data_IF_995198767940
#
_entry.id   IF_995198767940
#
_cell.length_a   1.000
_cell.length_b   1.000
_cell.length_c   1.000
_cell.angle_alpha   90.00
_cell.angle_beta   90.00
_cell.angle_gamma   90.00
#
_symmetry.space_group_name_H-M   'P 1'
#
loop_
_entity.id
_entity.type
_entity.pdbx_description
1 polymer ?
#
# COMPACT_ATOMS: atom_id res chain seq x y z
N UNK A 1 13.01 7.27 -14.60
CA UNK A 1 13.93 6.31 -15.31
C UNK A 1 13.46 5.28 -15.33
N UNK A 2 13.50 4.36 -16.46
CA UNK A 2 12.95 2.90 -17.02
C UNK A 2 14.08 2.40 -17.27
N UNK A 3 14.10 1.17 -16.80
CA UNK A 3 15.10 -0.03 -17.45
C UNK A 3 14.47 -1.15 -18.34
N UNK A 4 13.93 0.08 -19.70
CA UNK A 4 13.66 -0.57 -21.11
C UNK A 4 14.59 -1.02 -21.64
N UNK A 5 14.59 -1.37 -23.01
CA UNK A 5 14.72 -1.96 -23.86
C UNK A 5 15.89 -1.63 -24.30
N UNK A 6 15.64 -0.11 -24.27
CA UNK A 6 16.59 1.35 -24.69
C UNK A 6 17.74 1.30 -24.17
N UNK A 7 17.78 0.89 -22.79
CA UNK A 7 18.85 1.26 -22.18
C UNK A 7 20.00 0.34 -22.10
N UNK A 8 19.27 -0.78 -21.78
CA UNK A 8 20.30 -2.38 -21.32
C UNK A 8 20.04 -3.52 -21.84
N UNK A 9 20.93 -3.83 -22.08
CA UNK A 9 21.42 -5.47 -23.42
C UNK A 9 21.23 -5.93 -22.33
N UNK A 10 19.66 -7.23 -22.38
CA UNK A 10 19.70 -8.56 -21.56
C UNK A 10 21.02 -9.47 -22.24
N UNK A 11 21.01 -10.27 -21.18
CA UNK A 11 22.13 -11.71 -21.42
C UNK A 11 21.43 -12.56 -22.48
N UNK A 12 22.34 -12.92 -23.35
CA UNK A 12 21.84 -13.88 -24.71
C UNK A 12 20.84 -15.56 -23.86
N UNK A 13 20.36 -15.44 -24.32
CA UNK A 13 18.96 -16.79 -24.16
C UNK A 13 19.48 -18.20 -24.97
N UNK A 14 19.27 -19.07 -23.69
CA UNK A 14 19.28 -20.16 -24.61
C UNK A 14 18.48 -21.37 -24.38
N UNK A 15 18.20 -22.33 -24.47
CA UNK A 15 17.19 -23.10 -24.25
C UNK A 15 17.87 -24.53 -23.33
N UNK A 16 16.88 -24.47 -22.12
CA UNK A 16 17.43 -25.88 -21.61
C UNK A 16 16.03 -26.79 -20.90
N UNK A 17 15.88 -27.93 -20.93
CA UNK A 17 14.70 -28.27 -21.42
C UNK A 17 13.56 -28.07 -21.80
N UNK A 18 13.51 -27.40 -22.72
CA UNK A 18 12.36 -27.09 -23.66
C UNK A 18 12.35 -25.49 -23.07
N UNK A 19 12.79 -24.93 -22.07
CA UNK A 19 12.16 -23.48 -21.43
C UNK A 19 13.56 -23.00 -21.53
N UNK A 20 13.43 -21.23 -22.12
CA UNK A 20 13.89 -20.14 -22.53
C UNK A 20 14.96 -20.11 -21.24
N UNK A 21 16.38 -19.88 -21.27
CA UNK A 21 17.38 -19.16 -19.85
C UNK A 21 18.28 -18.10 -20.12
N UNK A 22 18.14 -17.51 -19.52
CA UNK A 22 19.58 -16.40 -19.38
C UNK A 22 20.27 -17.29 -18.81
N UNK A 23 21.85 -16.93 -19.30
CA UNK A 23 23.24 -17.31 -18.85
C UNK A 23 23.13 -15.90 -18.44
N UNK A 24 23.04 -16.35 -16.86
CA UNK A 24 23.62 -14.85 -15.78
C UNK A 24 24.80 -14.78 -15.58
N UNK A 25 25.07 -13.60 -15.67
CA UNK A 25 26.54 -13.18 -15.73
C UNK A 25 27.41 -13.34 -14.40
N UNK A 26 26.68 -13.23 -13.65
CA UNK A 26 27.55 -13.13 -12.21
C UNK A 26 27.24 -14.61 -11.56
N UNK A 27 25.87 -15.23 -11.41
CA UNK A 27 25.90 -16.57 -10.99
C UNK A 27 26.68 -17.49 -11.74
N UNK A 28 26.67 -17.12 -12.64
CA UNK A 28 27.49 -17.96 -14.03
C UNK A 28 26.88 -19.59 -13.88
N UNK A 29 24.91 -19.24 -14.31
CA UNK A 29 24.64 -20.13 -14.67
C UNK A 29 23.34 -19.99 -15.46
N UNK A 30 23.11 -21.32 -16.30
CA UNK A 30 21.61 -20.79 -16.88
C UNK A 30 20.22 -20.88 -16.01
N UNK A 31 19.87 -19.44 -15.95
CA UNK A 31 18.43 -19.19 -14.94
C UNK A 31 17.09 -19.34 -15.78
N UNK A 32 15.75 -20.01 -15.58
CA UNK A 32 15.05 -19.61 -16.67
C UNK A 32 14.32 -18.20 -16.44
N UNK A 33 14.07 -18.06 -17.99
CA UNK A 33 13.28 -16.57 -18.21
C UNK A 33 12.11 -17.13 -17.46
N UNK A 34 11.99 -15.66 -16.47
CA UNK A 34 10.33 -15.52 -15.74
C UNK A 34 10.33 -13.57 -15.72
N UNK A 35 9.44 -13.72 -15.79
CA UNK A 35 8.98 -11.86 -15.89
C UNK A 35 10.04 -11.23 -14.97
N UNK A 36 10.05 -11.36 -13.21
CA UNK A 36 10.98 -10.91 -12.20
C UNK A 36 12.29 -10.93 -12.49
N UNK A 37 12.82 -12.21 -13.31
CA UNK A 37 13.54 -12.16 -13.65
C UNK A 37 14.48 -11.68 -14.99
N UNK A 38 13.27 -11.57 -16.04
CA UNK A 38 13.98 -10.23 -16.82
C UNK A 38 14.21 -9.30 -16.12
N UNK A 39 13.16 -8.51 -15.50
CA UNK A 39 13.81 -7.62 -14.61
C UNK A 39 15.50 -7.29 -14.04
N UNK A 40 15.47 -8.29 -12.76
CA UNK A 40 16.64 -8.80 -12.22
C UNK A 40 17.84 -8.61 -13.04
N UNK A 41 17.84 -9.35 -14.20
CA UNK A 41 18.93 -9.28 -15.46
C UNK A 41 19.32 -7.82 -15.86
N UNK A 42 18.18 -7.42 -15.89
CA UNK A 42 18.34 -5.80 -16.22
C UNK A 42 18.73 -4.67 -15.66
N UNK A 43 18.65 -4.55 -14.16
CA UNK A 43 18.98 -4.64 -13.07
C UNK A 43 21.06 -4.51 -13.14
N UNK A 44 21.16 -6.27 -13.03
CA UNK A 44 22.61 -6.25 -13.40
C UNK A 44 23.15 -5.82 -14.48
N UNK A 45 22.45 -5.56 -15.61
CA UNK A 45 23.36 -5.20 -16.96
C UNK A 45 23.18 -3.38 -16.86
N UNK A 46 22.68 -3.14 -16.06
CA UNK A 46 22.70 -2.04 -15.26
C UNK A 46 23.84 -1.48 -14.69
N UNK A 47 24.00 -2.20 -13.68
CA UNK A 47 24.86 -1.93 -13.12
C UNK A 47 26.38 -2.57 -13.21
N UNK A 48 26.41 -3.44 -14.17
CA UNK A 48 27.91 -3.69 -14.96
C UNK A 48 28.22 -2.49 -16.09
N UNK A 49 27.27 -2.14 -16.93
CA UNK A 49 27.46 -0.79 -17.41
C UNK A 49 27.49 0.16 -16.55
N UNK A 50 27.60 0.60 -16.02
CA UNK A 50 27.61 1.78 -15.00
C UNK A 50 28.42 1.71 -14.00
N UNK A 51 29.41 0.67 -14.29
CA UNK A 51 30.87 0.04 -13.87
C UNK A 51 30.61 -0.32 -12.07
N UNK A 52 29.28 -0.65 -11.77
CA UNK A 52 29.80 -1.76 -11.15
C UNK A 52 30.53 -2.97 -10.72
N UNK A 53 31.87 -3.20 -10.37
CA UNK A 53 32.71 -4.63 -10.77
C UNK A 53 31.62 -5.77 -9.94
N UNK A 54 32.01 -6.70 -11.36
CA UNK A 54 31.25 -7.88 -11.18
C UNK A 54 31.24 -8.84 -9.72
N UNK A 55 32.25 -9.16 -9.30
CA UNK A 55 32.67 -8.83 -7.89
C UNK A 55 31.66 -8.47 -6.62
N UNK A 56 31.59 -7.39 -7.22
CA UNK A 56 30.49 -6.97 -5.99
C UNK A 56 29.10 -6.90 -6.20
N UNK A 57 28.88 -8.30 -6.63
CA UNK A 57 26.89 -8.00 -6.66
C UNK A 57 26.57 -9.34 -6.63
N UNK A 58 26.14 -9.56 -5.97
CA UNK A 58 25.95 -10.93 -5.20
C UNK A 58 23.90 -11.00 -5.52
N UNK A 59 23.52 -12.23 -6.08
CA UNK A 59 21.98 -12.49 -6.26
C UNK A 59 21.46 -13.45 -5.97
N UNK A 60 20.14 -13.61 -6.09
CA UNK A 60 19.49 -14.52 -4.86
C UNK A 60 19.96 -15.07 -3.70
N UNK A 61 21.07 -13.73 -3.03
CA UNK A 61 21.94 -14.42 -2.08
C UNK A 61 21.25 -14.85 -1.09
N UNK A 62 21.36 -15.65 -0.04
CA UNK A 62 20.93 -15.80 1.30
C UNK A 62 21.75 -15.05 2.43
N UNK A 63 20.50 -14.48 3.35
CA UNK A 63 21.23 -13.57 4.41
C UNK A 63 22.05 -14.21 5.50
N UNK A 64 22.10 -15.45 5.37
CA UNK A 64 23.06 -16.04 6.12
C UNK A 64 24.39 -15.75 6.29
N UNK A 65 24.91 -15.78 4.88
CA UNK A 65 25.75 -15.40 4.21
C UNK A 65 26.32 -14.20 4.90
N UNK A 66 25.59 -13.34 5.06
CA UNK A 66 26.25 -11.93 5.88
C UNK A 66 26.33 -11.88 7.19
N UNK A 67 26.04 -13.20 7.85
CA UNK A 67 25.53 -13.51 9.45
C UNK A 67 24.50 -13.38 10.08
N UNK A 68 23.44 -13.46 8.69
CA UNK A 68 22.26 -13.44 9.71
C UNK A 68 21.04 -14.52 9.84
N UNK A 69 20.72 -14.98 10.98
CA UNK A 69 19.57 -15.98 11.34
C UNK A 69 18.67 -15.95 10.61
N UNK A 70 18.69 -16.21 9.07
CA UNK A 70 17.70 -15.72 8.32
C UNK A 70 17.52 -16.94 7.00
N UNK A 71 16.45 -17.26 6.66
CA UNK A 71 16.10 -17.98 5.63
C UNK A 71 15.90 -17.48 3.94
N UNK A 72 15.77 -16.15 4.55
CA UNK A 72 15.37 -15.12 3.38
C UNK A 72 16.61 -15.04 2.44
N UNK A 73 16.21 -14.73 1.16
CA UNK A 73 17.29 -14.22 -0.39
C UNK A 73 16.63 -12.71 -0.65
N UNK A 74 17.90 -11.95 -0.24
CA UNK A 74 17.72 -10.68 -1.22
C UNK A 74 17.70 -10.96 -3.06
N UNK A 75 17.13 -10.16 -3.53
CA UNK A 75 17.78 -10.33 -4.82
C UNK A 75 18.84 -9.84 -5.25
N UNK A 76 18.85 -8.65 -5.20
CA UNK A 76 20.75 -8.07 -5.61
C UNK A 76 21.43 -7.64 -3.89
N UNK A 77 22.40 -7.86 -4.01
CA UNK A 77 23.05 -7.20 -2.58
C UNK A 77 24.25 -6.33 -3.33
N UNK A 78 24.87 -5.56 -2.97
CA UNK A 78 25.92 -4.43 -3.98
C UNK A 78 26.77 -4.66 -2.54
N UNK A 79 28.30 -4.79 -2.39
CA UNK A 79 29.18 -4.65 -1.34
C UNK A 79 30.28 -3.54 -1.58
N UNK A 80 30.45 -3.28 -0.89
CA UNK A 80 32.16 -2.25 -0.57
C UNK A 80 32.85 -3.01 -0.25
N UNK A 81 33.79 -2.92 -0.54
CA UNK A 81 35.77 -3.38 -0.03
C UNK A 81 35.97 -2.25 1.15
N UNK A 82 36.06 -2.31 2.15
CA UNK A 82 36.39 -1.77 3.51
C UNK A 82 38.03 -2.41 3.50
N UNK A 83 38.63 -1.13 3.75
CA UNK A 83 40.33 -1.36 3.97
C UNK A 83 40.92 -1.39 5.02
N UNK A 84 39.77 -0.90 6.14
CA UNK A 84 40.01 -1.51 7.68
C UNK A 84 39.54 -2.87 8.30
N UNK A 85 38.58 -3.37 7.95
CA UNK A 85 38.60 -4.90 8.20
C UNK A 85 38.52 -6.10 6.95
N UNK A 86 39.32 -5.20 5.80
CA UNK A 86 39.65 -6.03 4.68
C UNK A 86 38.53 -7.96 4.23
N UNK A 87 37.11 -6.81 4.38
CA UNK A 87 35.69 -7.31 4.48
C UNK A 87 35.21 -6.56 3.44
N UNK A 88 34.02 -7.56 2.58
CA UNK A 88 32.92 -6.92 1.96
C UNK A 88 31.70 -6.75 2.75
N UNK A 89 31.58 -5.58 2.75
CA UNK A 89 30.15 -5.11 3.23
C UNK A 89 28.79 -4.84 2.79
N UNK A 90 27.74 -5.15 3.01
CA UNK A 90 26.47 -4.86 1.88
C UNK A 90 26.63 -3.24 2.10
N UNK A 91 26.32 -2.63 1.39
CA UNK A 91 26.05 -1.30 0.60
C UNK A 91 24.24 -0.61 0.47
N UNK A 92 24.23 -1.99 -0.36
CA UNK A 92 23.12 -1.51 -1.25
C UNK A 92 22.29 -2.89 -1.39
N UNK A 93 21.18 -3.00 -1.51
CA UNK A 93 20.02 -3.79 -1.57
C UNK A 93 19.01 -3.61 -2.50
N UNK A 94 19.01 -4.52 -3.63
CA UNK A 94 17.66 -4.11 -4.75
C UNK A 94 16.92 -5.30 -4.82
N UNK A 95 15.62 -5.18 -4.60
CA UNK A 95 14.66 -6.00 -5.14
C UNK A 95 13.95 -5.71 -5.97
N UNK A 96 13.44 -6.86 -6.81
CA UNK A 96 13.04 -6.89 -8.01
C UNK A 96 11.88 -7.58 -8.13
N UNK A 97 10.61 -6.47 -8.28
CA UNK A 97 9.13 -7.21 -9.08
C UNK A 97 9.04 -7.62 -10.47
N UNK A 98 8.17 -8.29 -10.84
CA UNK A 98 7.44 -8.57 -12.15
C UNK A 98 6.65 -7.30 -12.83
N UNK A 99 7.10 -6.78 -14.14
CA UNK A 99 6.87 -5.35 -14.87
C UNK A 99 5.15 -5.28 -14.69
N UNK A 100 4.41 -5.88 -14.10
CA UNK A 100 2.89 -5.67 -13.89
C UNK A 100 2.64 -5.72 -12.16
N UNK A 101 3.65 -6.00 -11.40
CA UNK A 101 3.45 -5.89 -10.06
C UNK A 101 3.47 -4.02 -9.53
N UNK A 102 2.78 -3.61 -8.85
CA UNK A 102 2.85 -2.14 -8.64
C UNK A 102 3.83 -1.93 -6.79
N UNK A 103 5.05 -0.65 -7.09
CA UNK A 103 5.93 -0.64 -6.33
C UNK A 103 4.81 -0.05 -4.93
N UNK A 104 4.22 -0.98 -4.30
CA UNK A 104 3.44 -0.39 -2.74
C UNK A 104 4.63 -0.58 -1.18
N UNK A 105 4.05 0.26 -0.45
CA UNK A 105 4.82 0.64 0.73
C UNK A 105 5.25 -0.85 1.52
N UNK A 106 4.37 -2.19 1.02
CA UNK A 106 4.93 -3.78 1.54
C UNK A 106 6.34 -4.04 0.83
N UNK A 107 6.30 -3.88 -0.45
CA UNK A 107 7.44 -3.81 -1.21
C UNK A 107 8.74 -3.07 -1.00
N UNK A 108 8.31 -1.96 -0.31
CA UNK A 108 9.69 -1.22 -0.40
C UNK A 108 9.82 -1.65 1.25
N UNK A 109 8.91 -2.30 2.37
CA UNK A 109 9.13 -2.65 3.94
C UNK A 109 10.22 -3.78 3.72
N UNK A 110 9.40 -4.67 3.05
CA UNK A 110 10.09 -5.97 2.89
C UNK A 110 11.70 -5.79 2.60
N UNK A 111 12.09 -5.09 1.38
CA UNK A 111 13.43 -4.71 1.27
C UNK A 111 14.51 -3.74 2.22
N UNK A 112 13.47 -2.88 3.27
CA UNK A 112 13.90 -1.97 4.35
C UNK A 112 14.37 -3.20 5.41
N UNK A 113 13.65 -4.06 5.62
CA UNK A 113 13.87 -5.22 6.64
C UNK A 113 14.91 -5.78 6.47
N UNK A 114 15.40 -5.96 5.11
CA UNK A 114 16.87 -6.74 4.45
C UNK A 114 17.63 -5.64 4.71
N UNK A 115 18.02 -4.62 4.34
CA UNK A 115 18.82 -3.32 4.43
C UNK A 115 19.32 -3.88 5.65
N UNK A 116 18.16 -3.49 6.71
CA UNK A 116 18.58 -3.41 8.21
C UNK A 116 19.01 -4.79 8.70
N UNK A 117 18.78 -5.47 8.32
CA UNK A 117 19.38 -7.07 8.77
C UNK A 117 20.97 -7.12 8.38
N UNK A 118 21.63 -6.62 6.89
CA UNK A 118 22.42 -5.98 6.19
C UNK A 118 23.46 -5.38 6.76
N UNK A 119 22.83 -4.22 7.31
CA UNK A 119 23.34 -2.81 7.56
C UNK A 119 23.89 -2.23 6.20
N UNK A 120 22.82 -2.39 5.35
CA UNK A 120 22.90 -1.37 3.71
C UNK A 120 22.16 0.12 4.19
N UNK A 121 22.56 0.85 3.93
CA UNK A 121 22.49 2.38 3.82
C UNK A 121 21.61 2.39 2.49
N UNK A 122 21.61 1.85 1.14
CA UNK A 122 21.42 1.87 0.48
C UNK A 122 20.18 1.20 -0.30
N UNK A 123 18.91 1.43 -0.73
CA UNK A 123 17.81 0.62 -0.96
C UNK A 123 17.28 1.04 -2.48
N UNK A 124 17.26 -0.09 -3.29
CA UNK A 124 16.14 -0.12 -5.00
C UNK A 124 14.82 -0.94 -4.65
N UNK A 125 13.86 -0.50 -5.57
CA UNK A 125 12.93 -1.49 -5.59
C UNK A 125 12.63 -1.09 -6.89
N UNK A 126 12.43 -2.42 -7.79
CA UNK A 126 12.33 -1.87 -9.41
C UNK A 126 11.27 -3.14 -9.98
N UNK A 127 10.38 -2.88 -10.58
CA UNK A 127 9.71 -3.60 -11.65
C UNK A 127 9.76 -3.02 -12.75
N UNK A 128 11.24 -2.44 -13.22
CA UNK A 128 11.97 -2.24 -15.04
C UNK A 128 11.30 -0.89 -15.58
N UNK A 129 9.46 -0.68 -14.82
CA UNK A 129 9.12 0.22 -15.44
C UNK A 129 9.58 1.68 -14.33
N UNK A 130 9.55 1.70 -13.08
CA UNK A 130 9.30 1.98 -12.11
C UNK A 130 10.58 1.96 -11.07
N UNK A 131 11.49 3.13 -10.70
CA UNK A 131 12.22 2.73 -10.06
C UNK A 131 12.32 3.38 -8.63
N UNK A 132 12.21 2.60 -7.48
CA UNK A 132 12.00 3.22 -6.02
C UNK A 132 13.59 3.32 -5.43
N UNK A 133 13.95 4.34 -5.24
CA UNK A 133 15.43 4.61 -4.41
C UNK A 133 15.33 5.12 -3.22
N UNK A 134 16.15 4.71 -2.49
CA UNK A 134 15.93 5.06 -0.98
C UNK A 134 17.69 5.38 -0.41
N UNK A 135 17.37 6.41 0.61
CA UNK A 135 18.96 5.87 1.70
C UNK A 135 18.17 5.86 3.31
N UNK A 136 19.09 5.35 4.13
CA UNK A 136 18.73 5.31 5.68
C UNK A 136 19.33 6.58 6.28
N UNK A 137 18.75 7.10 6.92
CA UNK A 137 18.98 8.14 7.52
C UNK A 137 18.45 7.77 9.39
N UNK A 138 20.33 8.06 9.88
CA UNK A 138 19.72 7.25 11.25
C UNK A 138 19.31 7.94 12.19
N UNK A 139 19.43 9.57 11.96
CA UNK A 139 18.76 11.00 12.47
C UNK A 139 17.12 10.89 12.79
N UNK A 140 16.61 9.99 12.08
CA UNK A 140 14.97 10.06 12.55
C UNK A 140 14.60 8.49 11.96
N UNK A 141 15.75 8.10 12.07
CA UNK A 141 15.25 6.17 11.91
C UNK A 141 14.50 5.69 10.60
N UNK A 142 14.43 6.77 9.27
CA UNK A 142 13.67 6.21 8.21
C UNK A 142 14.97 5.98 7.00
N UNK A 143 14.11 5.45 5.82
CA UNK A 143 14.46 5.43 4.61
C UNK A 143 14.01 6.62 4.02
N UNK A 144 14.65 7.34 3.44
CA UNK A 144 14.19 8.55 2.77
C UNK A 144 14.51 8.47 1.06
N UNK A 145 13.10 9.14 0.37
CA UNK A 145 13.49 9.09 -1.38
C UNK A 145 14.76 9.80 -1.51
N UNK A 146 15.41 9.23 -2.56
CA UNK A 146 16.39 9.88 -3.23
C UNK A 146 15.96 9.84 -4.84
N UNK A 147 16.96 10.95 -5.12
CA UNK A 147 16.23 11.00 -6.59
C UNK A 147 16.75 10.07 -7.72
N UNK A 148 18.24 9.64 -7.49
CA UNK A 148 18.39 9.16 -8.63
C UNK A 148 19.24 7.34 -8.12
N UNK A 149 19.18 6.35 -8.56
CA UNK A 149 19.74 4.88 -8.80
C UNK A 149 21.64 5.38 -8.59
N UNK A 150 21.59 5.20 -7.06
CA UNK A 150 22.77 5.53 -6.92
C UNK A 150 24.47 4.60 -7.78
N UNK A 151 24.92 5.25 -8.29
CA UNK A 151 26.26 4.47 -8.62
C UNK A 151 27.15 3.92 -7.79
N UNK A 152 27.79 3.24 -8.44
CA UNK A 152 28.88 2.37 -7.57
C UNK A 152 30.35 3.65 -6.78
N UNK A 153 30.41 4.10 -7.38
CA UNK A 153 30.93 5.47 -6.93
C UNK A 153 30.56 6.23 -5.76
N UNK A 154 28.82 6.21 -6.17
CA UNK A 154 28.01 7.20 -5.11
C UNK A 154 27.96 6.45 -3.80
N UNK A 155 27.73 4.61 -3.60
CA UNK A 155 27.67 3.88 -2.69
C UNK A 155 29.17 4.23 -1.84
N UNK A 156 30.37 3.83 -2.72
CA UNK A 156 31.66 4.54 -1.78
C UNK A 156 31.98 5.54 -0.92
N UNK A 157 31.14 6.74 -1.61
CA UNK A 157 31.27 7.72 -0.60
C UNK A 157 30.13 8.65 -0.22
N UNK A 158 29.29 7.52 -0.10
CA UNK A 158 27.73 7.87 0.51
C UNK A 158 27.13 9.41 -0.20
N UNK A 159 27.33 9.31 -1.17
CA UNK A 159 26.73 10.43 -1.75
C UNK A 159 25.14 10.64 -2.55
N UNK A 160 24.42 11.41 -2.04
CA UNK A 160 22.79 11.33 -2.93
C UNK A 160 22.26 12.14 -2.43
N UNK A 161 21.11 12.75 -3.82
CA UNK A 161 20.25 13.84 -3.31
C UNK A 161 19.07 13.00 -3.04
N UNK A 162 18.54 13.86 -1.97
CA UNK A 162 16.91 13.57 -1.42
C UNK A 162 16.21 14.15 -2.13
N UNK A 163 15.23 13.15 -2.75
CA UNK A 163 14.04 13.89 -3.20
C UNK A 163 13.26 14.47 -2.89
N UNK A 164 13.03 16.03 -2.97
CA UNK A 164 12.50 17.26 -2.63
C UNK A 164 11.04 17.10 -3.25
N UNK A 165 9.89 16.23 -2.75
CA UNK A 165 8.70 16.52 -3.42
C UNK A 165 7.82 18.00 -3.44
N UNK A 166 8.81 18.99 -2.97
CA UNK A 166 8.28 20.47 -2.71
C UNK A 166 7.19 20.38 -1.82
N UNK A 167 6.38 21.70 -2.06
CA UNK A 167 5.68 21.15 -1.05
C UNK A 167 4.21 21.31 -1.28
N UNK A 168 3.47 20.27 -0.84
CA UNK A 168 2.20 19.75 -1.60
C UNK A 168 1.45 21.10 -1.77
N UNK A 169 0.47 20.65 -2.83
CA UNK A 169 -0.42 22.03 -3.18
C UNK A 169 -0.82 22.48 -2.14
N UNK A 170 -1.47 23.24 -1.87
CA UNK A 170 -3.12 23.90 -1.28
C UNK A 170 -3.79 22.77 -1.38
N UNK A 171 -5.06 22.36 -1.01
CA UNK A 171 -6.53 21.92 -1.17
C UNK A 171 -7.38 22.77 -2.21
N UNK A 172 -7.58 22.07 -2.98
CA UNK A 172 -8.98 23.01 -4.02
C UNK A 172 -9.64 23.28 -2.98
N UNK A 173 -9.83 24.73 -3.43
CA UNK A 173 -10.96 25.63 -2.42
C UNK A 173 -12.14 24.60 -2.55
N UNK A 174 -12.75 25.35 -1.55
CA UNK A 174 -14.02 24.28 -1.79
C UNK A 174 -15.45 24.92 -2.53
N UNK A 175 -15.21 25.66 -3.27
CA UNK A 175 -16.19 25.62 -4.38
C UNK A 175 -15.72 26.08 -5.70
N UNK A 176 -14.41 25.10 -5.45
CA UNK A 176 -13.41 24.69 -6.92
C UNK A 176 -13.83 23.58 -6.96
N UNK A 177 -13.99 22.72 -5.70
CA UNK A 177 -13.85 20.90 -5.98
C UNK A 177 -14.88 20.31 -7.19
N UNK A 178 -15.35 20.91 -7.87
CA UNK A 178 -16.14 20.85 -8.92
C UNK A 178 -15.70 20.85 -10.25
N UNK A 179 -14.74 21.93 -10.14
CA UNK A 179 -13.42 22.00 -11.31
C UNK A 179 -12.91 21.00 -11.41
N UNK A 180 -12.06 20.28 -10.26
CA UNK A 180 -11.03 19.31 -10.67
C UNK A 180 -11.49 18.20 -10.84
N UNK A 181 -12.92 17.95 -10.48
CA UNK A 181 -13.07 16.34 -10.88
C UNK A 181 -12.75 15.65 -12.09
N UNK A 182 -12.25 15.74 -13.04
CA UNK A 182 -11.58 15.44 -14.02
C UNK A 182 -9.92 15.03 -13.52
N UNK A 183 -9.30 15.28 -12.70
CA UNK A 183 -8.09 15.23 -11.90
C UNK A 183 -8.79 13.70 -11.55
N UNK A 184 -9.25 13.46 -10.64
CA UNK A 184 -9.45 12.19 -9.69
C UNK A 184 -10.39 11.36 -10.50
N UNK A 185 -10.98 11.14 -11.91
CA UNK A 185 -11.93 10.14 -12.59
C UNK A 185 -10.83 9.32 -13.03
N UNK A 186 -11.44 7.89 -12.84
CA UNK A 186 -10.41 6.71 -13.40
C UNK A 186 -9.23 6.52 -12.08
N UNK A 187 -9.43 7.13 -11.24
CA UNK A 187 -7.87 6.54 -10.32
C UNK A 187 -8.25 6.44 -9.06
N UNK A 188 -9.12 7.90 -8.41
CA UNK A 188 -10.35 7.49 -6.67
C UNK A 188 -11.89 7.89 -7.14
N UNK A 189 -12.37 8.42 -8.48
CA UNK A 189 -13.40 8.80 -8.30
C UNK A 189 -13.82 7.88 -9.58
N UNK A 190 -15.04 7.52 -9.70
CA UNK A 190 -15.65 6.50 -10.73
C UNK A 190 -16.57 7.42 -11.72
N UNK A 191 -16.29 7.44 -12.68
CA UNK A 191 -16.82 8.16 -13.91
C UNK A 191 -18.69 8.54 -14.02
N UNK A 192 -18.87 7.21 -13.71
CA UNK A 192 -20.32 6.88 -13.25
C UNK A 192 -21.24 7.20 -12.15
N UNK A 193 -20.55 8.03 -11.16
CA UNK A 193 -20.67 8.16 -9.99
C UNK A 193 -21.49 9.45 -10.17
N UNK A 194 -22.23 9.52 -9.32
CA UNK A 194 -23.19 11.13 -9.61
C UNK A 194 -22.84 12.35 -9.28
N UNK A 195 -22.35 13.28 -10.06
CA UNK A 195 -21.94 14.34 -9.72
C UNK A 195 -21.74 15.00 -8.55
N UNK A 196 -22.86 15.16 -7.64
CA UNK A 196 -22.88 15.86 -6.39
C UNK A 196 -22.00 15.07 -5.38
N UNK A 197 -22.07 13.59 -6.05
CA UNK A 197 -21.18 12.39 -4.67
C UNK A 197 -19.96 12.79 -5.56
N UNK A 198 -19.38 12.92 -6.34
CA UNK A 198 -18.14 13.23 -7.20
C UNK A 198 -17.60 14.28 -6.33
N UNK A 199 -18.43 15.42 -6.13
CA UNK A 199 -17.89 16.63 -5.62
C UNK A 199 -17.78 16.07 -4.13
N UNK A 200 -18.35 15.35 -3.38
CA UNK A 200 -18.25 15.33 -1.65
C UNK A 200 -16.78 13.76 -2.18
N UNK A 201 -16.69 13.34 -2.80
CA UNK A 201 -15.82 12.43 -2.74
C UNK A 201 -14.42 12.98 -2.71
N UNK A 202 -14.61 14.06 -3.72
CA UNK A 202 -13.16 14.95 -3.79
C UNK A 202 -12.99 15.48 -3.04
N UNK A 203 -13.88 16.22 -1.86
CA UNK A 203 -13.78 16.51 -1.38
C UNK A 203 -13.24 15.87 0.30
N UNK A 204 -13.98 14.79 0.33
CA UNK A 204 -13.43 13.80 1.29
C UNK A 204 -12.06 12.93 1.25
N UNK A 205 -11.71 12.72 -0.38
CA UNK A 205 -10.46 12.19 -0.39
C UNK A 205 -9.38 13.11 0.04
N UNK A 206 -9.29 14.19 -0.62
CA UNK A 206 -8.70 15.86 -0.06
C UNK A 206 -8.37 15.47 1.46
N UNK A 207 -9.36 16.15 2.31
CA UNK A 207 -9.40 15.35 3.67
C UNK A 207 -8.42 14.33 3.66
N UNK A 208 -8.63 13.38 3.77
CA UNK A 208 -8.02 12.08 4.08
C UNK A 208 -6.25 12.64 3.75
N UNK A 209 -5.87 12.74 2.85
CA UNK A 209 -4.75 13.61 2.26
C UNK A 209 -4.21 14.51 2.61
N UNK A 210 -4.71 15.50 3.43
CA UNK A 210 -4.54 16.41 4.45
C UNK A 210 -3.46 16.19 5.27
N UNK A 211 -1.94 15.91 5.73
CA UNK A 211 -1.54 15.71 6.87
C UNK A 211 -1.11 17.58 7.41
N UNK A 212 -2.19 18.30 7.36
CA UNK A 212 -2.53 19.95 8.95
C UNK A 212 -3.01 19.04 9.72
N UNK A 213 -4.64 18.13 9.71
CA UNK A 213 -5.15 18.22 10.26
C UNK A 213 -5.56 16.39 10.65
N UNK A 214 -5.38 16.01 12.08
CA UNK A 214 -5.21 14.68 12.65
C UNK A 214 -6.43 14.06 13.05
N UNK A 215 -6.87 13.11 12.68
CA UNK A 215 -7.55 12.35 13.68
C UNK A 215 -7.25 12.45 15.15
N UNK A 216 -8.14 13.09 16.52
CA UNK A 216 -7.56 13.18 17.70
C UNK A 216 -7.41 11.79 17.71
N UNK A 217 -6.28 11.93 18.81
CA UNK A 217 -5.45 11.06 19.84
C UNK A 217 -6.80 10.80 21.28
N UNK A 218 -7.11 10.01 21.20
CA UNK A 218 -8.19 9.54 22.13
C UNK A 218 -8.94 7.97 22.28
N UNK A 219 -9.07 7.56 23.36
CA UNK A 219 -10.56 6.46 23.55
C UNK A 219 -11.91 6.82 22.70
N UNK A 220 -11.99 6.06 21.76
CA UNK A 220 -13.26 6.46 20.74
C UNK A 220 -13.76 4.96 21.94
N UNK A 221 -15.24 4.62 21.31
CA UNK A 221 -16.61 4.05 22.29
C UNK A 221 -15.93 2.36 22.07
N UNK A 222 -15.19 1.95 21.26
CA UNK A 222 -14.41 0.82 20.59
C UNK A 222 -13.35 0.38 20.67
N UNK A 223 -12.43 1.42 20.27
CA UNK A 223 -10.64 1.65 20.00
C UNK A 223 -10.18 2.64 20.43
N UNK A 224 -8.77 2.64 20.86
CA UNK A 224 -8.01 4.04 21.42
C UNK A 224 -7.28 4.17 19.55
N UNK A 225 -7.27 5.42 19.60
CA UNK A 225 -6.33 5.72 18.38
C UNK A 225 -4.67 5.85 19.55
N UNK A 226 -3.89 5.06 19.06
CA UNK A 226 -2.04 5.33 19.50
C UNK A 226 -2.10 6.78 18.67
N UNK A 227 -2.19 6.29 17.32
CA UNK A 227 -0.51 7.39 16.37
C UNK A 227 -1.82 7.20 15.36
N UNK A 228 -1.85 8.59 14.28
CA UNK A 228 -2.25 8.86 13.16
C UNK A 228 -1.19 8.89 11.86
N UNK A 229 -1.01 8.01 11.61
CA UNK A 229 0.27 7.69 10.99
C UNK A 229 0.62 7.93 9.53
N UNK A 230 -0.39 9.52 9.30
CA UNK A 230 -0.74 10.03 8.00
C UNK A 230 -0.89 9.31 6.61
N UNK A 231 -0.55 9.76 5.73
CA UNK A 231 -0.57 8.99 4.17
C UNK A 231 0.47 7.69 3.91
N UNK A 232 -0.49 6.78 3.51
CA UNK A 232 0.54 5.81 3.16
C UNK A 232 0.28 4.87 2.12
N UNK A 233 1.03 5.00 0.86
CA UNK A 233 0.78 4.20 -0.60
C UNK A 233 0.72 2.42 -0.65
N UNK A 234 -0.37 1.89 -0.27
CA UNK A 234 -0.41 0.61 -0.05
C UNK A 234 -1.28 -0.18 -0.63
N UNK A 235 -1.43 -1.41 -0.98
CA UNK A 235 -2.47 -2.13 -1.35
C UNK A 235 -2.94 -3.05 -0.33
N UNK A 236 -4.28 -3.47 -0.71
CA UNK A 236 -4.98 -4.35 0.33
C UNK A 236 -5.91 -5.00 -1.11
N UNK A 237 -6.07 -6.47 -0.34
CA UNK A 237 -6.76 -7.27 -1.13
C UNK A 237 -8.10 -7.44 -0.38
N UNK A 238 -9.11 -7.91 -1.21
CA UNK A 238 -10.49 -8.44 -0.71
C UNK A 238 -10.42 -9.92 -1.02
N UNK A 239 -11.55 -10.44 -0.66
CA UNK A 239 -11.62 -11.98 -0.50
C UNK A 239 -12.30 -12.30 -1.88
N UNK A 240 -12.64 -11.91 -2.69
CA UNK A 240 -12.53 -11.70 -4.30
C UNK A 240 -11.69 -12.10 -4.72
N UNK A 241 -10.42 -11.73 -4.59
CA UNK A 241 -9.26 -11.57 -5.32
C UNK A 241 -8.32 -10.21 -5.82
N UNK A 242 -9.67 -9.14 -5.95
CA UNK A 242 -9.26 -7.54 -5.89
C UNK A 242 -8.15 -7.20 -5.35
N UNK A 243 -7.10 -6.86 -5.54
CA UNK A 243 -6.19 -5.75 -5.63
C UNK A 243 -6.00 -4.32 -5.36
N UNK A 244 -6.24 -3.47 -4.26
CA UNK A 244 -6.41 -2.50 -4.70
C UNK A 244 -5.00 -1.96 -4.28
N UNK A 245 -4.70 -0.89 -5.15
CA UNK A 245 -3.39 -0.14 -4.88
C UNK A 245 -3.66 1.31 -4.64
N UNK A 246 -3.05 2.03 -3.76
CA UNK A 246 -3.49 3.82 -3.94
C UNK A 246 -2.96 4.63 -2.16
N UNK A 247 -3.01 5.78 -2.15
CA UNK A 247 -3.04 6.39 -1.16
C UNK A 247 -4.10 6.18 0.16
N UNK A 248 -4.19 5.70 1.44
CA UNK A 248 -4.19 5.58 2.57
C UNK A 248 -4.52 6.67 3.64
N UNK A 249 -5.08 6.83 4.28
CA UNK A 249 -5.01 7.53 5.90
C UNK A 249 -5.03 6.83 6.51
N UNK A 250 -4.01 6.47 7.44
CA UNK A 250 -3.79 5.13 8.33
C UNK A 250 -3.56 5.59 9.82
N UNK A 251 -4.12 4.68 10.59
CA UNK A 251 -4.45 4.74 12.17
C UNK A 251 -4.11 3.58 12.83
N UNK A 252 -2.59 4.11 14.03
CA UNK A 252 -2.39 2.86 14.37
C UNK A 252 -3.73 2.67 16.28
N UNK A 253 -4.04 1.77 15.85
CA UNK A 253 -5.47 1.69 16.80
C UNK A 253 -5.54 0.31 17.80
N UNK A 254 -5.60 0.49 19.14
CA UNK A 254 -5.93 -0.62 20.02
C UNK A 254 -6.94 -0.82 20.11
N UNK A 255 -7.43 -2.27 19.82
CA UNK A 255 -9.00 -2.64 20.36
C UNK A 255 -8.87 -4.25 20.83
N UNK A 256 -9.39 -4.50 21.67
CA UNK A 256 -9.12 -5.62 22.41
C UNK A 256 -8.02 -6.23 22.80
N UNK A 257 -7.30 -5.12 23.20
CA UNK A 257 -5.86 -5.58 24.16
C UNK A 257 -4.88 -5.74 22.23
N UNK A 258 -5.09 -6.11 21.43
CA UNK A 258 -4.90 -5.92 19.93
C UNK A 258 -4.17 -4.46 19.39
N UNK A 259 -3.13 -4.69 19.22
CA UNK A 259 -2.78 -3.28 18.22
C UNK A 259 -3.09 -3.74 16.71
N UNK A 260 -3.41 -2.83 15.90
CA UNK A 260 -4.09 -3.02 15.03
C UNK A 260 -3.75 -1.75 13.35
N UNK A 261 -3.36 -1.99 12.63
CA UNK A 261 -3.70 -0.55 11.60
C UNK A 261 -4.73 -0.55 10.93
N UNK A 262 -5.26 0.50 10.78
CA UNK A 262 -6.53 0.74 10.05
C UNK A 262 -6.58 2.20 9.32
N UNK A 263 -6.74 1.71 7.82
CA UNK A 263 -6.33 2.30 7.04
C UNK A 263 -7.97 2.88 5.64
N UNK A 264 -7.89 3.86 5.76
CA UNK A 264 -8.71 4.95 4.78
C UNK A 264 -9.01 5.26 3.54
N UNK A 265 -9.02 4.85 2.62
CA UNK A 265 -9.08 5.38 1.18
C UNK A 265 -9.76 5.15 0.49
N UNK A 266 -10.65 5.92 -0.70
CA UNK A 266 -11.14 6.05 -1.43
C UNK A 266 -10.44 5.67 -3.19
N UNK A 267 -11.47 4.40 -4.07
CA UNK A 267 -11.57 4.14 -5.01
C UNK A 267 -12.53 4.66 -6.19
N UNK A 268 -12.01 3.90 -6.95
CA UNK A 268 -12.56 3.36 -8.61
C UNK A 268 -13.39 1.93 -7.76
N UNK A 269 -14.62 1.43 -8.25
CA UNK A 269 -15.03 0.27 -7.81
C UNK A 269 -15.76 -0.20 -9.34
N UNK A 270 -15.40 -1.30 -9.82
CA UNK A 270 -16.29 -2.18 -10.39
C UNK A 270 -16.49 -3.66 -10.17
N UNK A 271 -17.36 -4.27 -11.13
CA UNK A 271 -17.67 -5.21 -10.30
C UNK A 271 -17.20 -6.10 -11.83
N UNK A 272 -16.56 -7.46 -11.67
CA UNK A 272 -15.86 -8.43 -13.11
C UNK A 272 -17.30 -8.24 -13.77
N UNK A 273 -18.87 -8.70 -13.50
CA UNK A 273 -19.24 -8.61 -14.11
C UNK A 273 -19.79 -7.09 -15.50
N UNK A 274 -19.55 -6.38 -14.95
CA UNK A 274 -19.56 -4.55 -15.19
C UNK A 274 -18.18 -3.76 -15.02
N UNK A 275 -17.11 -3.97 -15.65
CA UNK A 275 -15.74 -3.42 -15.42
C UNK A 275 -16.30 -2.08 -16.16
N UNK A 276 -17.50 -1.82 -17.21
CA UNK A 276 -17.73 -0.65 -17.95
C UNK A 276 -18.75 0.26 -16.91
N UNK A 277 -18.99 0.21 -15.68
CA UNK A 277 -19.92 0.81 -14.88
C UNK A 277 -18.55 0.84 -13.76
N UNK A 278 -17.54 2.18 -13.77
CA UNK A 278 -16.46 2.66 -12.49
C UNK A 278 -17.73 3.30 -12.10
N UNK A 279 -17.91 3.01 -11.02
CA UNK A 279 -18.37 3.97 -9.39
C UNK A 279 -17.39 4.26 -8.53
N UNK A 280 -17.64 4.87 -7.28
CA UNK A 280 -16.60 5.37 -6.22
C UNK A 280 -16.97 3.97 -5.20
N UNK A 281 -15.63 4.30 -4.53
CA UNK A 281 -15.92 3.06 -3.39
C UNK A 281 -14.82 3.41 -2.09
N UNK A 282 -15.57 3.64 -0.81
CA UNK A 282 -14.74 4.40 0.35
C UNK A 282 -14.41 2.43 0.69
N UNK A 283 -13.01 2.58 0.94
CA UNK A 283 -12.14 1.17 1.37
C UNK A 283 -11.66 1.52 2.74
N UNK A 284 -12.09 0.65 3.70
CA UNK A 284 -11.79 0.26 5.25
C UNK A 284 -10.60 -0.48 5.53
N UNK A 285 -9.42 -0.78 5.29
CA UNK A 285 -8.87 -1.72 5.08
C UNK A 285 -8.49 -2.03 7.03
N UNK A 286 -7.48 -3.52 6.97
CA UNK A 286 -7.37 -3.80 8.48
C UNK A 286 -6.23 -4.18 8.40
N UNK A 287 -5.16 -4.25 9.03
CA UNK A 287 -4.08 -4.65 8.83
C UNK A 287 -3.35 -5.06 10.12
N UNK A 288 -3.49 -6.18 10.28
CA UNK A 288 -2.86 -6.96 11.18
C UNK A 288 -1.37 -8.13 11.51
N UNK A 289 -1.31 -8.91 12.12
CA UNK A 289 0.09 -9.72 12.06
C UNK A 289 -0.34 -11.07 11.00
N UNK A 290 -1.63 -11.28 11.10
CA UNK A 290 -2.35 -12.88 10.60
C UNK A 290 -3.00 -12.77 8.89
N UNK A 291 -3.16 -11.16 8.33
CA UNK A 291 -3.98 -11.10 7.52
C UNK A 291 -4.10 -9.18 7.24
N UNK A 292 -4.17 -8.72 5.73
CA UNK A 292 -3.86 -7.87 5.56
C UNK A 292 -4.96 -7.41 4.45
N UNK A 293 -6.40 -7.03 4.79
CA UNK A 293 -7.72 -6.67 3.85
C UNK A 293 -8.64 -5.72 3.70
N UNK A 294 -9.35 -5.38 2.60
CA UNK A 294 -10.32 -4.67 3.24
C UNK A 294 -11.69 -5.28 3.51
N UNK A 295 -11.42 -4.64 5.32
CA UNK A 295 -13.10 -5.07 5.80
C UNK A 295 -14.13 -4.79 5.80
N UNK A 296 -13.88 -3.54 4.98
CA UNK A 296 -15.45 -2.76 3.98
C UNK A 296 -15.18 -1.99 2.86
N UNK A 297 -15.91 -2.41 1.96
CA UNK A 297 -15.74 -1.84 0.41
C UNK A 297 -17.07 -0.85 0.55
N UNK A 298 -17.43 0.37 0.69
CA UNK A 298 -18.44 1.12 0.98
C UNK A 298 -18.73 1.55 -0.71
N UNK A 299 -19.49 1.05 -1.66
CA UNK A 299 -19.98 1.05 -3.04
C UNK A 299 -20.33 2.76 -2.82
N UNK A 300 -20.24 4.09 -2.96
CA UNK A 300 -21.03 5.01 -2.50
C UNK A 300 -22.01 5.18 -3.56
N UNK A 301 -21.64 5.05 -4.51
CA UNK A 301 -22.92 5.20 -5.84
C UNK A 301 -24.62 4.39 -4.88
N UNK A 302 -24.14 3.31 -4.39
CA UNK A 302 -25.18 2.50 -3.63
C UNK A 302 -25.78 2.71 -2.20
N UNK A 303 -24.55 3.10 -1.56
CA UNK A 303 -24.61 3.43 -0.44
C UNK A 303 -25.10 4.80 0.48
N UNK A 304 -24.51 5.97 -0.56
CA UNK A 304 -24.46 7.17 0.11
C UNK A 304 -25.79 8.40 -0.23
N UNK A 305 -26.58 8.63 0.24
CA UNK A 305 -27.65 9.53 -0.34
C UNK A 305 -27.35 11.08 -0.53
N UNK A 306 -27.64 11.99 -1.41
CA UNK A 306 -27.22 13.18 -1.49
C UNK A 306 -28.43 13.98 -1.31
N UNK A 307 -28.92 14.66 0.02
CA UNK A 307 -30.31 15.59 0.52
C UNK A 307 -30.08 16.61 0.77
N UNK A 308 -30.38 18.05 0.42
CA UNK A 308 -30.36 19.57 1.55
C UNK A 308 -28.81 19.26 2.28
N UNK A 309 -28.07 19.32 0.89
CA UNK A 309 -26.76 19.43 0.95
C UNK A 309 -25.91 19.04 2.20
N UNK A 310 -26.17 17.80 1.90
CA UNK A 310 -25.95 16.65 3.31
C UNK A 310 -25.63 15.27 2.48
N UNK A 311 -24.37 14.52 2.60
CA UNK A 311 -24.05 13.69 2.36
C UNK A 311 -24.46 12.39 3.12
N UNK A 312 -25.34 11.27 2.86
CA UNK A 312 -25.46 10.12 4.37
C UNK A 312 -24.78 9.40 4.00
N UNK A 313 -23.52 8.40 5.00
CA UNK A 313 -23.37 7.40 4.63
C UNK A 313 -23.80 5.96 5.21
N UNK A 314 -24.39 4.97 4.27
CA UNK A 314 -24.62 3.80 4.43
C UNK A 314 -23.88 2.93 4.24
N UNK A 315 -24.10 1.53 4.67
CA UNK A 315 -23.82 0.39 4.23
C UNK A 315 -24.64 -0.66 4.20
N UNK A 316 -24.85 -1.47 2.91
CA UNK A 316 -26.06 -2.16 2.78
C UNK A 316 -25.34 -4.11 3.87
N UNK A 317 -23.93 -4.46 4.25
CA UNK A 317 -23.98 -5.19 5.81
C UNK A 317 -23.22 -6.47 4.61
N UNK A 318 -23.39 -6.42 3.26
CA UNK A 318 -22.80 -7.85 2.86
C UNK A 318 -21.56 -8.07 3.56
N UNK A 319 -20.55 -9.10 3.91
CA UNK A 319 -19.63 -9.58 3.93
C UNK A 319 -19.23 -10.80 3.33
N UNK A 320 -17.87 -11.53 3.31
CA UNK A 320 -17.41 -12.69 2.78
C UNK A 320 -16.38 -12.64 3.77
N UNK A 321 -16.33 -14.24 4.33
CA UNK A 321 -16.29 -15.48 4.99
C UNK A 321 -14.96 -16.15 4.58
N UNK A 322 -13.84 -14.87 4.22
CA UNK A 322 -12.80 -15.54 3.44
C UNK A 322 -13.11 -16.80 2.15
N UNK A 323 -12.46 -17.77 2.59
CA UNK A 323 -13.29 -18.82 1.60
C UNK A 323 -14.45 -20.04 2.20
N UNK A 324 -15.07 -19.24 3.06
CA UNK A 324 -16.01 -20.25 3.66
C UNK A 324 -17.23 -19.46 2.46
N UNK A 325 -17.07 -18.39 2.07
CA UNK A 325 -18.26 -17.49 0.99
C UNK A 325 -18.89 -16.80 1.87
N UNK A 326 -20.20 -16.45 1.37
CA UNK A 326 -20.85 -15.23 2.07
C UNK A 326 -21.24 -15.48 3.28
N UNK A 327 -21.06 -14.40 3.42
CA UNK A 327 -21.91 -14.48 5.43
C UNK A 327 -23.49 -14.31 5.01
N UNK A 328 -24.48 -14.31 6.11
CA UNK A 328 -25.60 -14.07 6.66
C UNK A 328 -25.44 -13.09 7.14
N UNK A 329 -26.55 -12.10 6.46
CA UNK A 329 -26.90 -10.83 6.92
C UNK A 329 -27.32 -10.34 8.30
N UNK A 330 -28.21 -11.29 8.58
CA UNK A 330 -29.11 -11.46 9.77
C UNK A 330 -28.24 -12.06 11.16
N UNK A 331 -27.58 -12.97 10.85
CA UNK A 331 -25.89 -12.89 12.11
C UNK A 331 -25.24 -11.61 11.89
N UNK A 332 -24.57 -11.48 11.32
CA UNK A 332 -23.66 -9.76 11.22
C UNK A 332 -24.29 -8.98 12.01
N UNK A 333 -25.94 -8.78 11.14
CA UNK A 333 -26.63 -7.93 12.62
C UNK A 333 -26.60 -8.16 13.80
N UNK A 334 -27.11 -9.19 14.20
CA UNK A 334 -27.05 -9.29 15.19
C UNK A 334 -25.14 -9.48 16.15
N UNK A 335 -24.72 -9.49 15.52
CA UNK A 335 -23.48 -9.61 16.21
C UNK A 335 -22.97 -7.69 16.43
N UNK A 336 -23.40 -6.83 15.14
CA UNK A 336 -23.09 -5.52 15.34
C UNK A 336 -24.08 -5.23 16.32
N UNK A 337 -25.30 -5.58 16.72
CA UNK A 337 -26.00 -5.22 17.86
C UNK A 337 -25.89 -4.96 18.83
N UNK A 338 -25.48 -6.17 19.35
CA UNK A 338 -24.95 -7.07 20.56
C UNK A 338 -23.25 -5.49 20.97
N UNK A 339 -22.77 -5.50 20.46
CA UNK A 339 -21.32 -4.92 20.26
C UNK A 339 -21.34 -2.88 19.81
N UNK A 340 -22.49 -2.57 18.97
CA UNK A 340 -22.42 -1.45 18.78
C UNK A 340 -23.38 -1.03 17.83
N UNK A 341 -24.49 -1.39 18.49
CA UNK A 341 -26.18 -0.74 18.48
C UNK A 341 -26.60 0.29 17.37
N UNK A 342 -25.95 2.03 17.47
CA UNK A 342 -26.06 2.90 17.36
C UNK A 342 -26.02 3.31 15.53
N UNK A 343 -25.13 2.12 14.98
CA UNK A 343 -24.97 2.20 13.73
C UNK A 343 -25.98 1.63 12.79
N UNK A 344 -27.13 0.88 13.66
CA UNK A 344 -28.25 -0.06 12.86
C UNK A 344 -29.31 1.29 12.62
N UNK A 345 -29.44 0.99 11.38
CA UNK A 345 -30.47 1.97 10.76
C UNK A 345 -31.57 1.05 9.76
N UNK A 346 -32.66 0.29 10.71
CA UNK A 346 -33.55 -0.51 9.22
C UNK A 346 -32.34 -1.46 9.01
N UNK A 347 -32.39 -1.87 7.35
CA UNK A 347 -31.98 -3.24 6.70
C UNK A 347 -30.70 -2.37 6.50
N UNK A 348 -29.53 -1.21 6.83
CA UNK A 348 -28.58 -0.79 6.53
C UNK A 348 -27.72 -0.64 7.88
N UNK A 349 -26.59 -0.77 7.60
CA UNK A 349 -25.74 0.75 8.85
C UNK A 349 -25.36 2.14 8.47
N UNK A 350 -26.07 2.77 9.56
CA UNK A 350 -25.86 4.38 9.14
C UNK A 350 -24.28 4.63 9.86
N UNK A 351 -23.68 4.83 8.89
CA UNK A 351 -22.21 5.64 9.45
C UNK A 351 -21.89 6.94 9.69
N UNK A 352 -22.77 7.90 8.98
CA UNK A 352 -22.52 9.31 9.63
C UNK A 352 -23.51 10.21 8.56
N UNK A 353 -22.73 11.31 8.36
CA UNK A 353 -23.32 12.51 7.72
C UNK A 353 -22.68 13.52 7.83
N UNK A 354 -22.66 13.97 6.64
CA UNK A 354 -21.43 15.24 6.74
C UNK A 354 -22.10 16.48 5.44
N UNK A 355 -22.10 17.76 6.00
CA UNK A 355 -22.33 19.25 5.38
C UNK A 355 -21.87 18.95 4.32
N UNK A 356 -22.02 19.18 2.98
CA UNK A 356 -21.10 19.77 2.20
C UNK A 356 -21.12 21.48 1.90
N UNK A 357 -20.65 22.06 3.08
CA UNK A 357 -20.66 23.64 2.69
C UNK A 357 -19.14 24.44 2.91
N UNK A 358 -18.33 23.01 3.35
CA UNK A 358 -17.05 23.60 3.32
C UNK A 358 -16.20 22.38 3.33
N UNK A 359 -14.82 23.14 3.23
CA UNK A 359 -13.48 21.75 2.89
C UNK A 359 -13.94 21.14 4.27
N UNK A 360 -13.86 19.84 4.34
CA UNK A 360 -13.85 18.73 5.58
C UNK A 360 -12.67 18.79 6.34
N UNK A 361 -12.47 18.65 7.36
CA UNK A 361 -11.36 18.63 8.16
C UNK A 361 -10.75 17.22 8.99
N UNK A 362 -9.93 16.44 9.00
CA UNK A 362 -9.67 15.16 9.91
C UNK A 362 -10.31 15.32 11.30
N UNK A 363 -10.17 15.92 11.87
CA UNK A 363 -10.65 17.05 13.37
C UNK A 363 -12.05 17.58 13.43
N UNK A 364 -12.79 17.87 12.39
CA UNK A 364 -14.22 18.24 12.56
C UNK A 364 -15.27 17.27 13.00
N UNK A 365 -16.39 17.56 14.10
CA UNK A 365 -16.76 16.85 14.63
C UNK A 365 -17.54 15.31 14.01
N UNK A 366 -17.99 15.76 12.72
CA UNK A 366 -18.65 15.22 11.83
C UNK A 366 -18.47 13.93 11.11
N UNK A 367 -16.75 14.90 10.72
CA UNK A 367 -15.76 13.76 9.98
C UNK A 367 -14.96 12.84 10.76
N UNK A 368 -14.73 13.37 12.42
CA UNK A 368 -14.34 12.49 13.16
C UNK A 368 -15.63 11.26 13.76
N UNK A 369 -16.91 11.33 13.64
CA UNK A 369 -17.66 10.60 13.75
C UNK A 369 -18.10 9.83 13.35
N UNK A 370 -18.08 10.00 11.24
CA UNK A 370 -17.67 9.49 10.39
C UNK A 370 -16.74 8.10 10.48
N UNK A 371 -15.61 8.83 10.40
CA UNK A 371 -14.60 7.94 10.26
C UNK A 371 -14.49 6.80 11.91
N UNK A 372 -14.76 7.17 13.02
CA UNK A 372 -15.45 6.66 14.33
C UNK A 372 -16.04 5.47 13.60
N UNK A 373 -16.99 5.45 13.41
CA UNK A 373 -18.11 4.27 12.32
C UNK A 373 -17.51 3.66 11.73
N UNK A 374 -16.76 3.80 10.85
CA UNK A 374 -16.33 2.90 9.86
C UNK A 374 -14.98 2.25 10.24
N UNK A 375 -13.91 2.99 11.21
CA UNK A 375 -12.85 2.23 12.17
C UNK A 375 -13.80 0.87 12.86
N UNK A 376 -15.31 1.39 13.89
CA UNK A 376 -15.66 0.59 14.73
C UNK A 376 -16.30 -0.62 13.75
N UNK A 377 -16.86 -0.37 12.86
CA UNK A 377 -17.64 -1.80 12.04
C UNK A 377 -16.74 -2.16 11.03
N UNK A 378 -15.57 -1.46 10.90
CA UNK A 378 -14.44 -2.73 10.27
C UNK A 378 -13.99 -3.46 11.29
N UNK A 379 -13.67 -3.24 12.85
CA UNK A 379 -13.23 -3.92 13.78
C UNK A 379 -14.24 -4.84 14.08
N UNK A 380 -15.56 -4.74 14.18
CA UNK A 380 -16.37 -5.34 14.41
C UNK A 380 -16.62 -6.99 13.27
N UNK A 381 -16.75 -6.40 12.12
CA UNK A 381 -16.81 -7.29 11.11
C UNK A 381 -15.65 -8.30 10.69
N UNK A 382 -14.72 -7.90 11.36
CA UNK A 382 -13.22 -8.99 11.26
C UNK A 382 -13.39 -9.91 12.45
N UNK A 383 -13.89 -9.53 13.80
CA UNK A 383 -14.39 -10.32 14.64
C UNK A 383 -15.41 -11.35 14.38
N UNK A 384 -15.95 -10.93 13.42
CA UNK A 384 -17.36 -11.87 13.20
C UNK A 384 -16.72 -12.78 12.19
N UNK A 385 -15.94 -12.31 11.29
CA UNK A 385 -15.52 -13.43 10.25
C UNK A 385 -14.90 -13.98 10.95
N UNK A 386 -13.66 -13.82 11.93
CA UNK A 386 -12.96 -14.82 12.77
C UNK A 386 -13.66 -16.07 13.34
N UNK A 387 -15.31 -15.26 14.29
CA UNK A 387 -15.77 -15.99 15.21
C UNK A 387 -16.40 -17.38 13.85
N UNK A 388 -16.86 -16.65 12.77
CA UNK A 388 -17.44 -17.80 11.51
C UNK A 388 -16.16 -19.08 11.34
N UNK A 389 -15.10 -18.40 10.75
CA UNK A 389 -14.08 -19.09 10.47
C UNK A 389 -13.96 -20.50 11.89
N UNK A 390 -14.15 -19.86 13.24
CA UNK A 390 -13.89 -20.69 14.24
C UNK A 390 -15.07 -21.69 14.37
N UNK A 391 -16.00 -21.62 13.85
CA UNK A 391 -17.10 -22.52 13.99
C UNK A 391 -17.28 -23.74 12.82
N UNK A 392 -16.48 -23.27 11.81
CA UNK A 392 -16.52 -23.73 10.43
C UNK A 392 -14.57 -24.87 10.51
N UNK A 393 -13.98 -24.52 11.88
CA UNK A 393 -12.75 -25.22 12.35
C UNK A 393 -12.94 -26.56 13.14
N UNK A 394 -14.24 -26.71 13.15
CA UNK A 394 -15.10 -28.15 13.99
C UNK A 394 -15.81 -28.92 13.19
#
# INVERSE_FOLDING_TARGET
MTLDENYTKLPKVYKRAGKECYLDPIRNKLIYVTPEETVRQRVIQYLLETGCPNNMIDVEEHLSHYGVDSRRRADIVINAYTNDSNEFVPVMVIECKAPNVELDNRACNQVFDYADLLDADFVVVTNGYSILCYHYNSGHNIYERITHFPSYSDLLSNSYHIMDFGEMPPRTEFDRLEEVIPSYLSYEIGENTPKELQVCMVNFVECLLDNEYRLPIKKYKLFKVIDDLGVRYTSYGNASGGIFTGLYRSFLVEHKKSTEIVSIGVSVYCTWARQDILKTAINVAVDNEKSSHHAIQLVVDDNCSFSSNTIRFYHHGRIAIGNIGSGKLDELRAYVKKEYPEIISGNKYYLGALTNDRLWRLDDKEVVKLIENLISYALIRDEYRDYKKSQNKR
#
